data_IF_687676572137
#
_entry.id   IF_687676572137
#
_cell.length_a   1.000
_cell.length_b   1.000
_cell.length_c   1.000
_cell.angle_alpha   90.00
_cell.angle_beta   90.00
_cell.angle_gamma   90.00
#
_symmetry.space_group_name_H-M   'P 1'
#
loop_
_entity.id
_entity.type
_entity.pdbx_description
1 polymer ?
#
# COMPACT_ATOMS: atom_id res chain seq x y z
N UNK A 1 4.69 25.89 17.23
CA UNK A 1 4.02 25.37 15.87
C UNK A 1 4.48 24.19 15.94
N UNK A 2 3.73 23.05 16.73
CA UNK A 2 4.28 21.33 16.89
C UNK A 2 4.46 20.74 15.42
N UNK A 3 5.42 21.19 14.62
CA UNK A 3 5.77 19.80 13.25
C UNK A 3 6.05 18.59 13.81
N UNK A 4 5.21 17.56 14.37
CA UNK A 4 5.50 16.25 13.99
C UNK A 4 5.80 15.42 12.88
N UNK A 5 7.04 15.54 13.27
CA UNK A 5 7.78 14.73 12.52
C UNK A 5 7.68 13.22 12.71
N UNK A 6 6.23 12.81 12.19
CA UNK A 6 6.53 11.57 12.17
C UNK A 6 7.50 11.11 10.68
N UNK A 7 8.20 9.73 11.10
CA UNK A 7 9.32 9.46 10.49
C UNK A 7 8.57 9.23 8.85
N UNK A 8 9.13 9.66 7.86
CA UNK A 8 9.07 9.33 6.73
C UNK A 8 9.59 7.71 6.54
N UNK A 9 8.22 6.53 7.36
CA UNK A 9 8.57 5.34 7.59
C UNK A 9 8.27 5.14 5.80
N UNK A 10 9.71 5.14 5.05
CA UNK A 10 9.48 4.36 4.09
C UNK A 10 9.18 3.30 4.23
N UNK A 11 7.61 2.97 3.76
CA UNK A 11 6.99 1.83 4.94
C UNK A 11 7.55 0.82 4.18
N UNK A 12 8.32 -0.40 4.99
CA UNK A 12 8.23 -1.37 5.06
C UNK A 12 7.24 -1.87 4.61
N UNK A 13 7.13 -1.97 3.52
CA UNK A 13 5.80 -2.34 2.38
C UNK A 13 5.98 -3.79 2.46
N UNK A 14 6.01 -4.84 3.50
CA UNK A 14 5.74 -6.12 3.28
C UNK A 14 4.20 -6.26 3.23
N UNK A 15 4.03 -7.45 2.74
CA UNK A 15 3.10 -7.93 2.02
C UNK A 15 1.95 -8.56 3.35
N UNK A 16 0.88 -8.14 3.47
CA UNK A 16 0.10 -9.16 5.06
C UNK A 16 -0.25 -10.06 4.68
N UNK A 17 -0.52 -10.62 3.12
CA UNK A 17 -0.19 -11.80 2.68
C UNK A 17 0.87 -12.33 1.65
N UNK A 18 0.88 -13.55 1.67
CA UNK A 18 2.02 -13.75 0.34
C UNK A 18 0.82 -14.28 -1.02
N UNK A 19 1.77 -13.26 -1.83
CA UNK A 19 0.93 -13.38 -3.17
C UNK A 19 0.11 -12.02 -3.44
N UNK A 20 0.17 -11.11 -2.45
CA UNK A 20 -0.69 -9.62 -2.30
C UNK A 20 0.88 -8.46 -2.86
N UNK A 21 0.20 -8.28 -4.25
CA UNK A 21 1.16 -6.96 -4.93
C UNK A 21 0.73 -5.90 -4.16
N UNK A 22 1.72 -4.87 -4.46
CA UNK A 22 1.64 -3.33 -4.08
C UNK A 22 1.06 -2.19 -5.20
N UNK A 23 -0.12 -1.79 -5.11
CA UNK A 23 -0.95 -0.77 -5.57
C UNK A 23 -0.13 0.27 -5.81
N UNK A 24 0.34 1.14 -6.92
CA UNK A 24 0.92 2.49 -7.34
C UNK A 24 -0.09 3.18 -6.91
N UNK A 25 -1.37 2.89 -7.64
CA UNK A 25 -2.10 3.63 -8.09
C UNK A 25 -2.96 4.14 -6.85
N UNK A 26 -3.25 3.02 -6.11
CA UNK A 26 -4.35 3.20 -4.84
C UNK A 26 -3.36 3.19 -3.50
N UNK A 27 -1.91 3.09 -3.25
CA UNK A 27 -1.15 3.14 -2.41
C UNK A 27 -1.85 1.96 -1.44
N UNK A 28 -1.99 0.83 -2.20
CA UNK A 28 -2.76 -0.15 -1.37
C UNK A 28 -2.28 -1.76 -1.61
N UNK A 29 -2.22 -3.07 -1.09
CA UNK A 29 -2.01 -4.03 -1.06
C UNK A 29 -3.01 -4.78 -2.36
N UNK A 30 -2.77 -5.54 -3.28
CA UNK A 30 -3.70 -5.55 -4.52
C UNK A 30 -4.08 -7.19 -3.96
N UNK A 31 -5.62 -8.30 -3.95
CA UNK A 31 -5.40 -9.69 -4.08
C UNK A 31 -6.67 -10.00 -4.50
N UNK A 32 -6.76 -10.98 -5.68
CA UNK A 32 -5.53 -11.34 -6.05
C UNK A 32 -4.44 -10.58 -6.95
N UNK A 33 -3.61 -10.73 -7.47
CA UNK A 33 -2.89 -9.94 -8.43
C UNK A 33 -3.64 -9.23 -9.46
N UNK A 34 -3.53 -7.99 -10.27
CA UNK A 34 -4.04 -7.32 -10.82
C UNK A 34 -5.41 -6.96 -10.62
N UNK A 35 -6.08 -7.57 -9.42
CA UNK A 35 -7.45 -6.63 -8.89
C UNK A 35 -7.30 -5.92 -7.96
N UNK A 36 -7.07 -4.53 -7.76
CA UNK A 36 -6.93 -3.93 -6.89
C UNK A 36 -8.19 -3.04 -6.47
N UNK A 37 -8.71 -2.54 -5.62
CA UNK A 37 -9.67 -1.75 -5.02
C UNK A 37 -10.09 -0.69 -5.93
N UNK A 38 -8.98 0.16 -6.25
CA UNK A 38 -9.35 1.41 -7.71
C UNK A 38 -9.74 0.54 -8.72
N UNK A 39 -9.24 -0.48 -9.26
CA UNK A 39 -9.55 -1.18 -10.28
C UNK A 39 -10.38 -1.83 -10.78
N UNK A 40 -11.27 -1.95 -9.47
CA UNK A 40 -12.53 -3.29 -9.93
C UNK A 40 -13.77 -3.17 -9.25
N UNK A 41 -14.08 -1.91 -9.85
CA UNK A 41 -15.39 -1.13 -9.94
C UNK A 41 -16.34 -2.41 -11.05
#
# INVERSE_FOLDING_TARGET
>A
MTQDSAPLQTEHREPPVPGAEWCNACDAWCLPPGICRCNNR
#
